data_IF_128826281388
#
_entry.id   IF_128826281388
#
_cell.length_a   1.000
_cell.length_b   1.000
_cell.length_c   1.000
_cell.angle_alpha   90.00
_cell.angle_beta   90.00
_cell.angle_gamma   90.00
#
_symmetry.space_group_name_H-M   'P 1'
#
loop_
_entity.id
_entity.type
_entity.pdbx_description
1 polymer ?
#
# COMPACT_ATOMS: atom_id res chain seq x y z
N UNK A 1 21.21 -1.48 5.15
CA UNK A 1 20.22 -1.59 6.21
C UNK A 1 19.59 -2.95 5.55
N UNK A 2 19.15 -4.19 6.07
CA UNK A 2 18.38 -5.48 5.60
C UNK A 2 17.05 -5.09 5.63
N UNK A 3 16.07 -4.68 4.44
CA UNK A 3 14.98 -4.31 4.37
C UNK A 3 14.14 -5.36 4.82
N UNK A 4 13.43 -5.19 5.63
CA UNK A 4 12.84 -6.02 6.43
C UNK A 4 11.34 -7.19 5.71
N UNK A 5 11.49 -8.07 5.72
CA UNK A 5 10.65 -8.93 4.53
C UNK A 5 9.42 -9.24 5.63
N UNK A 6 8.15 -8.92 4.20
CA UNK A 6 6.74 -8.83 4.41
C UNK A 6 6.02 -9.16 3.45
N UNK A 7 4.79 -9.11 3.70
CA UNK A 7 3.62 -9.86 2.71
C UNK A 7 2.52 -8.98 3.08
N UNK A 8 2.08 -8.49 1.81
CA UNK A 8 0.99 -7.55 2.15
C UNK A 8 -0.13 -8.37 1.26
N UNK A 9 -1.60 -8.35 1.65
CA UNK A 9 -2.55 -9.17 0.69
C UNK A 9 -3.65 -7.65 0.76
N UNK A 10 -3.58 -7.34 -0.75
CA UNK A 10 -4.70 -6.41 -0.77
C UNK A 10 -6.12 -6.84 -1.34
N UNK A 11 -7.03 -7.20 -0.44
CA UNK A 11 -7.96 -7.44 -0.18
C UNK A 11 -9.51 -6.91 -1.49
N UNK A 12 -8.93 -6.20 -1.70
CA UNK A 12 -9.72 -5.46 -2.82
C UNK A 12 -9.24 -6.05 -3.83
N UNK A 13 -7.68 -6.08 -4.71
CA UNK A 13 -7.75 -6.38 -5.99
C UNK A 13 -7.69 -7.73 -6.13
N UNK A 14 -7.41 -8.54 -5.05
CA UNK A 14 -6.63 -9.97 -5.17
C UNK A 14 -5.27 -9.89 -5.27
N UNK A 15 -4.74 -8.93 -4.66
CA UNK A 15 -3.55 -9.16 -5.32
C UNK A 15 -2.56 -9.26 -4.09
N UNK A 16 -1.28 -10.10 -4.30
CA UNK A 16 -0.19 -10.19 -3.02
C UNK A 16 1.09 -9.55 -3.68
N UNK A 17 1.29 -8.75 -2.70
CA UNK A 17 3.24 -7.93 -2.64
C UNK A 17 4.12 -7.97 -1.58
N UNK A 18 4.82 -7.89 -1.21
CA UNK A 18 6.00 -7.34 -0.50
C UNK A 18 7.51 -7.55 -0.65
N UNK A 19 8.19 -8.09 0.31
CA UNK A 19 9.46 -7.87 0.28
C UNK A 19 9.96 -9.44 0.78
N UNK A 20 10.73 -10.04 -0.34
CA UNK A 20 11.40 -11.30 -0.14
C UNK A 20 12.48 -10.81 0.34
N UNK A 21 13.37 -9.85 1.16
CA UNK A 21 14.34 -9.76 1.20
C UNK A 21 15.79 -8.73 0.19
N UNK A 22 15.34 -9.64 -0.58
CA UNK A 22 15.98 -8.41 -1.94
C UNK A 22 14.85 -7.93 -3.21
N UNK A 23 14.18 -9.00 -3.65
CA UNK A 23 13.25 -8.88 -4.53
C UNK A 23 11.87 -8.21 -3.84
N UNK A 24 10.98 -7.92 -4.53
CA UNK A 24 10.04 -7.78 -4.20
C UNK A 24 8.77 -8.61 -5.36
N UNK A 25 8.12 -9.39 -4.04
CA UNK A 25 6.83 -10.06 -4.09
C UNK A 25 6.27 -9.62 -5.03
N UNK A 26 5.14 -10.49 -6.03
CA UNK A 26 4.58 -10.05 -6.62
C UNK A 26 3.32 -11.78 -6.99
N UNK A 27 2.01 -11.28 -6.91
CA UNK A 27 1.35 -12.71 -6.95
C UNK A 27 -0.38 -12.40 -6.90
N UNK A 28 -1.12 -13.19 -7.20
CA UNK A 28 -2.41 -12.94 -6.38
C UNK A 28 -3.06 -14.28 -5.63
N UNK A 29 -3.93 -13.40 -5.03
CA UNK A 29 -4.76 -14.64 -3.96
C UNK A 29 -6.10 -14.53 -4.36
N UNK A 30 -7.08 -15.79 -3.57
CA UNK A 30 -7.97 -16.37 -3.72
C UNK A 30 -8.28 -16.92 -2.57
N UNK A 31 -9.38 -16.58 -1.59
CA UNK A 31 -10.15 -16.77 -1.00
C UNK A 31 -11.64 -17.66 -1.48
N UNK A 32 -12.08 -19.13 -1.49
CA UNK A 32 -12.74 -19.56 -1.31
C UNK A 32 -14.08 -19.42 -0.11
N UNK A 33 -15.11 -20.06 -0.39
CA UNK A 33 -16.30 -20.09 0.65
C UNK A 33 -16.14 -20.94 2.10
N UNK A 34 -15.13 -22.01 1.43
CA UNK A 34 -14.93 -22.72 2.76
C UNK A 34 -13.61 -21.97 3.62
N UNK A 35 -14.01 -21.84 4.87
CA UNK A 35 -13.13 -20.76 6.01
C UNK A 35 -11.52 -21.49 6.01
N UNK A 36 -10.96 -21.08 6.07
CA UNK A 36 -9.15 -21.49 6.20
C UNK A 36 -8.84 -21.86 4.99
N UNK A 37 -9.60 -21.83 3.51
CA UNK A 37 -8.62 -22.09 2.07
C UNK A 37 -8.31 -20.62 1.95
N UNK A 38 -7.23 -20.88 0.93
CA UNK A 38 -6.35 -19.98 0.45
C UNK A 38 -5.32 -20.11 -1.02
N UNK A 39 -5.66 -19.78 -1.99
CA UNK A 39 -5.01 -19.89 -2.85
C UNK A 39 -3.82 -18.79 -3.44
N UNK A 40 -2.89 -19.09 -3.11
CA UNK A 40 -2.22 -17.70 -3.91
C UNK A 40 -1.56 -18.03 -5.10
N UNK A 41 -2.54 -18.77 -6.11
CA UNK A 41 -1.77 -19.01 -7.47
C UNK A 41 -0.36 -19.50 -7.41
N UNK A 42 0.72 -18.67 -8.37
CA UNK A 42 1.48 -18.64 -8.96
C UNK A 42 2.71 -17.68 -7.94
N UNK A 43 2.91 -17.05 -6.87
CA UNK A 43 3.92 -16.08 -6.51
C UNK A 43 5.63 -16.06 -7.03
N UNK A 44 6.08 -14.80 -7.91
CA UNK A 44 7.14 -14.90 -8.20
C UNK A 44 7.68 -13.84 -7.19
N UNK A 45 8.94 -12.93 -7.71
CA UNK A 45 9.33 -11.98 -7.09
C UNK A 45 10.07 -11.58 -8.93
N UNK A 46 10.34 -10.23 -8.29
CA UNK A 46 11.75 -9.35 -9.53
C UNK A 46 12.81 -10.44 -8.85
N UNK A 47 13.53 -10.03 -10.05
CA UNK A 47 15.19 -10.28 -10.65
C UNK A 47 16.44 -9.98 -10.04
N UNK A 48 16.51 -9.00 -9.00
CA UNK A 48 17.65 -8.36 -9.34
C UNK A 48 18.66 -9.51 -8.44
N UNK A 49 19.87 -9.45 -8.24
CA UNK A 49 21.16 -10.15 -7.83
C UNK A 49 21.81 -9.73 -6.94
N UNK A 50 21.39 -10.44 -5.76
CA UNK A 50 21.65 -10.06 -4.57
C UNK A 50 22.91 -11.38 -3.83
N UNK A 51 23.71 -10.88 -2.75
CA UNK A 51 24.78 -11.95 -2.58
C UNK A 51 24.12 -12.71 -1.87
N UNK A 52 22.98 -12.52 -1.26
CA UNK A 52 21.62 -13.37 -0.31
C UNK A 52 21.00 -13.84 -0.52
N UNK A 53 20.38 -14.75 -1.16
CA UNK A 53 18.89 -15.35 -1.64
C UNK A 53 18.64 -16.19 -0.96
N UNK A 54 19.09 -16.39 0.38
CA UNK A 54 18.50 -17.79 1.49
C UNK A 54 16.91 -17.68 1.65
N UNK A 55 16.69 -16.38 2.28
CA UNK A 55 15.91 -15.97 2.60
C UNK A 55 14.70 -16.05 1.34
N UNK A 56 14.53 -15.59 0.54
CA UNK A 56 13.99 -15.51 -0.40
C UNK A 56 13.50 -16.30 -1.59
N UNK A 57 14.50 -17.54 -2.07
CA UNK A 57 14.47 -18.64 -2.23
C UNK A 57 13.42 -19.55 -1.16
N UNK A 58 13.65 -19.74 -0.08
CA UNK A 58 12.96 -20.12 1.18
C UNK A 58 11.54 -19.98 1.03
N UNK A 59 11.55 -18.48 1.61
CA UNK A 59 10.07 -17.73 1.36
C UNK A 59 9.54 -18.14 -0.09
N UNK A 60 10.09 -17.75 -0.87
CA UNK A 60 9.34 -18.60 -2.46
C UNK A 60 8.69 -19.91 -2.37
N UNK A 61 9.33 -20.89 -2.44
CA UNK A 61 9.54 -22.24 -2.17
C UNK A 61 8.36 -22.37 -1.17
N UNK A 62 8.25 -21.92 0.43
CA UNK A 62 7.27 -22.37 1.08
C UNK A 62 5.78 -21.35 0.08
N UNK A 63 5.57 -20.57 -0.12
CA UNK A 63 4.39 -19.60 -0.54
C UNK A 63 3.76 -20.13 -1.58
N UNK A 64 4.53 -21.26 -2.54
CA UNK A 64 3.70 -21.68 -3.52
C UNK A 64 3.39 -23.32 -3.38
N UNK A 65 3.67 -23.55 -2.03
CA UNK A 65 2.69 -24.51 -1.48
C UNK A 65 1.88 -24.75 -0.44
N UNK A 66 1.42 -23.27 -0.43
CA UNK A 66 0.60 -22.78 0.79
C UNK A 66 -0.78 -23.06 -0.31
N UNK A 67 -2.01 -23.37 0.53
CA UNK A 67 -3.49 -24.11 0.21
C UNK A 67 -4.57 -23.55 1.58
N UNK A 68 -3.91 -23.10 2.63
CA UNK A 68 -4.74 -22.58 3.32
C UNK A 68 -4.19 -21.61 4.42
N UNK A 69 -5.18 -21.08 5.06
CA UNK A 69 -4.43 -20.26 6.16
C UNK A 69 -4.87 -20.48 7.80
N UNK A 70 -4.49 -20.20 8.95
CA UNK A 70 -4.95 -20.43 10.36
C UNK A 70 -4.30 -18.91 10.97
N UNK A 71 -5.84 -18.35 11.47
CA UNK A 71 -5.00 -17.78 12.33
C UNK A 71 -4.77 -17.87 14.03
N UNK A 72 -4.02 -17.48 14.43
CA UNK A 72 -3.26 -17.87 15.81
C UNK A 72 -3.08 -16.45 16.33
N UNK A 73 -2.58 -16.90 18.34
CA UNK A 73 -2.85 -15.56 19.01
C UNK A 73 -3.41 -14.67 18.52
N UNK A 74 -5.25 -15.00 19.01
CA UNK A 74 -5.99 -14.00 18.78
C UNK A 74 -6.34 -13.51 17.61
N UNK A 75 -5.54 -13.70 16.34
CA UNK A 75 -5.58 -13.04 15.01
C UNK A 75 -4.50 -11.90 15.30
N UNK A 76 -3.63 -11.96 15.70
CA UNK A 76 -2.30 -11.33 15.38
C UNK A 76 -1.23 -12.09 14.67
N UNK A 77 -1.05 -13.41 14.81
CA UNK A 77 -0.77 -14.15 13.80
C UNK A 77 -1.35 -14.58 12.87
N UNK A 78 -1.09 -15.02 11.70
CA UNK A 78 -1.80 -15.94 10.54
C UNK A 78 -0.42 -17.17 10.12
N UNK A 79 -0.89 -18.14 10.53
CA UNK A 79 -0.20 -19.40 9.43
C UNK A 79 -0.34 -20.12 8.79
N UNK A 80 0.02 -19.83 7.20
CA UNK A 80 -0.25 -20.28 5.73
C UNK A 80 0.32 -21.80 5.75
N UNK A 81 -0.66 -22.44 5.91
CA UNK A 81 -0.44 -24.12 5.60
C UNK A 81 -0.11 -24.54 4.01
N UNK A 82 -0.14 -25.52 4.19
CA UNK A 82 0.21 -26.30 2.68
C UNK A 82 -1.12 -27.36 2.72
N UNK A 83 -1.36 -28.52 1.97
CA UNK A 83 -2.32 -29.18 2.13
C UNK A 83 -2.73 -30.13 3.07
N UNK A 84 -1.49 -30.39 4.08
CA UNK A 84 -1.90 -31.46 4.92
C UNK A 84 -2.05 -30.35 6.14
N UNK A 85 -2.27 -29.32 5.97
CA UNK A 85 -2.22 -28.24 7.12
C UNK A 85 -1.34 -28.26 8.03
N UNK A 86 0.16 -27.99 7.39
CA UNK A 86 1.50 -27.88 7.95
C UNK A 86 1.95 -26.17 7.60
N UNK A 87 2.02 -25.48 8.92
CA UNK A 87 2.53 -24.38 8.82
C UNK A 87 3.76 -24.28 8.09
N UNK A 88 3.84 -23.15 6.68
CA UNK A 88 4.95 -23.26 5.92
C UNK A 88 5.48 -21.95 6.25
N UNK A 89 4.28 -20.58 6.55
CA UNK A 89 5.15 -19.91 6.64
C UNK A 89 3.86 -18.83 8.23
N UNK A 90 5.10 -18.48 8.87
CA UNK A 90 3.92 -17.76 10.32
C UNK A 90 4.26 -16.17 9.91
N UNK A 91 2.99 -15.56 9.77
CA UNK A 91 2.98 -14.22 9.62
C UNK A 91 2.65 -13.36 11.09
N UNK A 92 3.47 -12.84 11.16
CA UNK A 92 2.96 -11.65 12.44
C UNK A 92 2.27 -10.39 11.69
N UNK A 93 1.31 -10.05 12.65
CA UNK A 93 0.25 -8.89 11.84
C UNK A 93 1.09 -7.60 12.08
N UNK A 94 2.03 -6.74 11.14
CA UNK A 94 2.26 -5.93 11.19
C UNK A 94 1.94 -4.45 12.13
N UNK A 95 2.31 -3.50 13.15
CA UNK A 95 1.54 -2.91 13.78
C UNK A 95 1.19 -1.96 12.71
N UNK A 96 0.18 -0.97 13.25
CA UNK A 96 -0.47 0.39 12.61
C UNK A 96 1.09 1.46 12.49
N UNK A 97 1.49 1.28 13.88
CA UNK A 97 2.79 2.25 13.87
C UNK A 97 3.47 2.47 12.25
N UNK A 98 4.17 0.72 12.30
CA UNK A 98 4.94 0.38 11.32
C UNK A 98 3.84 1.03 9.58
N UNK A 99 3.19 0.57 9.52
CA UNK A 99 2.24 1.12 8.24
C UNK A 99 2.48 2.36 8.13
N UNK A 100 1.92 3.61 9.24
CA UNK A 100 2.13 4.46 9.00
C UNK A 100 4.04 4.66 8.80
N UNK A 101 4.61 4.14 9.00
CA UNK A 101 6.48 4.63 8.81
C UNK A 101 6.54 4.21 7.42
N UNK A 102 5.25 3.31 6.51
CA UNK A 102 5.92 3.47 5.39
C UNK A 102 4.95 4.14 4.01
N UNK A 103 3.99 5.53 4.69
CA UNK A 103 3.38 5.92 3.96
C UNK A 103 5.05 7.73 4.17
N UNK A 104 5.48 7.12 5.10
CA UNK A 104 6.39 8.45 5.64
C UNK A 104 7.12 9.02 3.61
N UNK A 105 7.36 10.18 3.96
CA UNK A 105 8.22 10.89 2.76
C UNK A 105 7.58 11.18 1.74
N UNK A 106 8.23 11.46 0.59
CA UNK A 106 7.66 12.17 -0.77
C UNK A 106 6.95 10.87 -1.62
N UNK A 107 6.20 11.14 -2.43
CA UNK A 107 5.46 10.45 -3.63
C UNK A 107 4.88 11.72 -5.15
N UNK A 108 5.36 10.55 -5.72
CA UNK A 108 4.70 11.31 -6.91
C UNK A 108 3.38 11.02 -6.87
N UNK A 109 2.60 11.61 -7.17
CA UNK A 109 1.08 11.67 -7.77
C UNK A 109 0.93 10.80 -9.40
N UNK A 110 0.57 9.63 -9.49
CA UNK A 110 0.49 9.07 -10.65
C UNK A 110 -0.97 8.75 -11.27
N UNK A 111 -1.81 8.72 -10.93
CA UNK A 111 -2.72 8.52 -11.41
C UNK A 111 -4.14 9.29 -10.40
N UNK A 112 -5.41 10.04 -10.64
CA UNK A 112 -5.93 10.33 -9.94
C UNK A 112 -7.03 10.61 -10.69
N UNK A 113 -8.26 9.74 -10.31
CA UNK A 113 -9.42 8.91 -10.20
C UNK A 113 -9.40 8.23 -11.80
N UNK A 114 -7.80 7.32 -11.48
CA UNK A 114 -7.69 6.86 -12.82
C UNK A 114 -6.98 7.67 -13.96
N UNK A 115 -6.83 8.54 -14.00
CA UNK A 115 -6.22 9.51 -15.29
C UNK A 115 -4.89 9.76 -14.61
N UNK A 116 -4.06 9.44 -15.55
CA UNK A 116 -2.72 9.83 -15.58
C UNK A 116 -2.45 11.49 -15.34
N UNK A 117 -1.08 11.59 -14.25
CA UNK A 117 -0.84 13.03 -14.10
C UNK A 117 0.29 13.21 -15.04
N UNK A 118 1.03 12.65 -15.58
CA UNK A 118 2.19 12.71 -16.12
C UNK A 118 2.08 13.63 -17.31
N UNK A 119 1.42 13.73 -17.74
CA UNK A 119 1.04 14.63 -19.28
C UNK A 119 0.12 16.09 -18.33
N UNK A 120 -0.06 16.09 -17.24
CA UNK A 120 -0.54 17.71 -16.92
C UNK A 120 0.49 18.89 -16.69
N UNK A 121 0.33 20.03 -17.26
CA UNK A 121 0.77 21.27 -16.48
C UNK A 121 1.57 21.43 -15.63
N UNK A 122 2.90 21.64 -15.17
CA UNK A 122 3.44 21.68 -13.96
C UNK A 122 3.62 20.09 -13.11
N UNK A 123 3.54 19.38 -13.78
CA UNK A 123 4.36 18.04 -12.85
C UNK A 123 5.75 17.89 -12.97
N UNK A 124 5.91 17.46 -12.25
CA UNK A 124 5.61 16.04 -11.15
C UNK A 124 4.83 16.58 -9.86
N UNK A 125 4.02 16.29 -9.52
CA UNK A 125 3.12 16.79 -8.47
C UNK A 125 3.23 15.75 -6.63
N UNK A 126 3.62 16.12 -6.38
CA UNK A 126 4.28 15.15 -5.34
C UNK A 126 3.45 15.94 -3.94
N UNK A 127 2.75 14.29 -3.39
CA UNK A 127 2.05 13.71 -1.60
C UNK A 127 3.23 13.66 -0.75
N UNK A 128 3.02 14.13 0.39
CA UNK A 128 4.40 14.16 1.44
C UNK A 128 3.60 13.67 2.42
N UNK A 129 3.72 13.03 2.97
CA UNK A 129 3.78 12.34 4.38
C UNK A 129 4.26 12.13 5.48
N UNK A 130 4.13 13.29 6.57
CA UNK A 130 4.45 13.15 8.01
C UNK A 130 5.56 14.06 7.95
N UNK A 131 5.60 15.09 7.38
CA UNK A 131 6.57 16.44 6.97
C UNK A 131 6.51 17.54 7.75
N UNK A 132 5.31 17.72 9.10
CA UNK A 132 5.18 18.18 10.06
C UNK A 132 5.87 17.29 11.20
N UNK A 133 7.19 18.20 11.81
CA UNK A 133 7.71 17.63 13.11
C UNK A 133 6.84 16.95 14.42
N UNK A 134 5.90 18.13 14.72
CA UNK A 134 4.90 18.03 15.36
C UNK A 134 3.37 17.40 15.25
N UNK A 135 3.36 16.66 14.24
CA UNK A 135 2.41 15.89 13.48
C UNK A 135 3.08 14.78 12.56
N UNK A 136 3.28 13.73 13.47
CA UNK A 136 3.65 12.68 12.62
C UNK A 136 2.47 12.05 11.64
N UNK A 137 1.26 12.60 11.52
CA UNK A 137 0.15 12.04 10.74
C UNK A 137 -0.20 13.45 9.78
N UNK A 138 0.67 14.07 9.49
CA UNK A 138 0.14 15.56 8.77
C UNK A 138 0.47 14.75 7.36
N UNK A 139 0.10 15.61 6.38
CA UNK A 139 0.09 15.38 5.23
C UNK A 139 0.29 16.61 3.91
N UNK A 140 0.94 17.03 3.49
CA UNK A 140 1.05 17.68 2.13
C UNK A 140 1.15 17.56 0.80
N UNK A 141 0.36 18.44 -0.11
CA UNK A 141 0.31 17.76 -1.45
C UNK A 141 0.79 19.52 -2.01
N UNK A 142 1.09 19.05 -3.46
CA UNK A 142 1.66 20.17 -3.90
C UNK A 142 1.14 19.81 -5.60
N UNK A 143 0.54 21.24 -6.08
CA UNK A 143 -0.61 20.69 -6.65
C UNK A 143 -0.39 22.12 -7.95
N UNK A 144 -0.96 22.58 -9.38
CA UNK A 144 -1.16 23.07 -9.86
C UNK A 144 -0.84 24.38 -10.18
N UNK A 145 -1.93 24.46 -8.63
CA UNK A 145 -2.22 25.96 -8.25
C UNK A 145 -1.19 26.28 -6.80
N UNK A 146 -1.79 25.68 -5.85
CA UNK A 146 -2.16 25.99 -4.13
C UNK A 146 -1.03 24.48 -3.60
N UNK A 147 -0.58 24.90 -2.53
CA UNK A 147 0.25 23.17 -1.33
C UNK A 147 -1.44 23.29 -0.48
N UNK A 148 -1.97 21.95 -0.70
CA UNK A 148 -2.72 21.35 0.01
C UNK A 148 -2.52 20.97 1.41
N UNK A 149 -2.15 21.09 2.71
CA UNK A 149 -2.01 20.37 4.00
C UNK A 149 -3.39 19.67 4.73
N UNK A 150 -2.99 18.52 5.60
CA UNK A 150 -4.10 18.44 6.85
C UNK A 150 -3.00 17.27 7.27
N UNK A 151 -3.83 16.55 7.97
CA UNK A 151 -3.94 15.59 8.75
C UNK A 151 -4.94 14.05 8.29
N UNK A 152 -4.44 13.05 8.87
CA UNK A 152 -4.84 11.57 8.24
C UNK A 152 -4.97 10.67 9.25
N UNK A 153 -5.69 10.12 9.70
CA UNK A 153 -6.18 8.88 10.81
C UNK A 153 -6.06 7.48 9.81
N UNK A 154 -5.25 6.84 10.89
CA UNK A 154 -5.19 5.31 10.15
C UNK A 154 -5.46 4.36 11.56
N UNK A 155 -6.18 3.83 11.47
CA UNK A 155 -7.51 2.48 11.90
C UNK A 155 -6.86 1.60 11.86
N UNK A 156 -5.90 0.56 12.09
CA UNK A 156 -5.80 -0.81 11.28
C UNK A 156 -5.88 -0.67 9.70
N UNK A 157 -6.62 -1.20 8.90
CA UNK A 157 -6.92 -1.12 7.32
C UNK A 157 -7.62 0.19 6.89
N UNK A 158 -8.25 0.69 7.70
CA UNK A 158 -9.21 2.11 7.77
C UNK A 158 -8.37 3.13 7.76
N UNK A 159 -8.00 4.09 6.42
CA UNK A 159 -7.52 5.63 6.01
C UNK A 159 -8.16 6.36 5.53
N UNK A 160 -8.35 7.66 6.59
CA UNK A 160 -9.21 8.83 6.35
C UNK A 160 -8.23 9.86 6.44
N UNK A 161 -8.11 11.16 5.29
CA UNK A 161 -7.91 12.07 5.34
C UNK A 161 -9.04 13.29 6.07
N UNK A 162 -8.51 13.68 7.26
CA UNK A 162 -9.33 14.91 7.61
C UNK A 162 -8.93 16.09 6.67
N UNK A 163 -10.03 17.60 7.24
CA UNK A 163 -10.09 18.94 6.12
C UNK A 163 -8.79 19.11 5.82
N UNK A 164 -9.13 19.44 4.33
CA UNK A 164 -7.53 19.69 3.93
C UNK A 164 -7.70 21.47 4.04
N UNK A 165 -6.26 21.88 4.51
CA UNK A 165 -6.08 23.85 4.45
C UNK A 165 -5.28 23.29 2.72
N UNK A 166 -5.54 24.67 2.24
CA UNK A 166 -5.16 25.47 0.74
C UNK A 166 -4.55 26.48 1.14
N UNK A 167 -3.41 26.71 0.49
CA UNK A 167 -3.31 28.43 0.29
C UNK A 167 -3.90 29.51 -0.98
N UNK A 168 -3.81 30.30 -0.75
CA UNK A 168 -5.14 30.95 -1.75
C UNK A 168 -4.08 31.72 -2.55
N UNK A 169 -3.12 31.14 -3.65
CA UNK A 169 -3.27 32.24 -4.84
C UNK A 169 -4.52 32.03 -5.72
N UNK A 170 -4.22 33.21 -6.56
CA UNK A 170 -5.68 32.92 -7.60
C UNK A 170 -4.72 32.72 -8.81
N UNK A 171 -4.78 31.26 -9.25
CA UNK A 171 -4.50 30.77 -10.84
C UNK A 171 -4.99 30.46 -11.42
N UNK A 172 -5.46 30.34 -13.26
CA UNK A 172 -6.23 30.48 -13.78
C UNK A 172 -6.57 28.95 -14.11
N UNK A 173 -5.90 28.02 -13.52
CA UNK A 173 -6.19 26.71 -13.79
C UNK A 173 -5.69 25.89 -12.47
N UNK A 174 -6.50 25.19 -11.32
CA UNK A 174 -6.70 24.29 -10.61
C UNK A 174 -7.09 22.77 -10.14
N UNK A 175 -7.20 22.71 -11.44
CA UNK A 175 -7.62 20.98 -12.14
C UNK A 175 -7.12 19.92 -10.75
N UNK A 176 -5.53 19.57 -10.85
CA UNK A 176 -5.57 18.83 -9.69
C UNK A 176 -5.91 19.52 -8.60
N UNK A 177 -5.97 20.81 -8.02
CA UNK A 177 -6.28 20.97 -6.31
C UNK A 177 -7.39 20.51 -6.22
N UNK A 178 -8.45 21.03 -7.25
CA UNK A 178 -10.15 20.50 -6.93
C UNK A 178 -9.83 19.18 -7.10
N UNK A 179 -9.48 18.24 -7.74
CA UNK A 179 -9.67 17.03 -8.04
C UNK A 179 -8.93 16.24 -6.91
N UNK A 180 -7.96 16.68 -5.86
CA UNK A 180 -7.60 15.96 -4.70
C UNK A 180 -8.48 16.68 -3.71
N UNK A 181 -9.04 17.76 -3.48
CA UNK A 181 -9.93 18.27 -2.23
C UNK A 181 -11.15 17.33 -2.73
N UNK A 182 -12.01 17.16 -3.86
CA UNK A 182 -12.75 15.92 -4.01
C UNK A 182 -12.67 14.82 -3.78
N UNK A 183 -11.58 14.48 -3.88
CA UNK A 183 -11.65 12.51 -3.83
C UNK A 183 -10.86 12.55 -2.76
N UNK A 184 -9.78 13.40 -1.50
CA UNK A 184 -9.58 12.90 -0.52
C UNK A 184 -10.56 12.97 0.86
N UNK A 185 -11.45 13.25 1.22
CA UNK A 185 -12.64 13.32 2.35
C UNK A 185 -13.34 11.54 1.58
N UNK A 186 -13.05 10.84 0.34
CA UNK A 186 -13.59 10.17 0.05
C UNK A 186 -12.63 8.69 0.25
N UNK A 187 -11.38 8.74 0.29
CA UNK A 187 -10.65 7.58 0.86
C UNK A 187 -11.33 6.86 2.30
N UNK A 188 -11.62 5.53 2.13
CA UNK A 188 -11.73 4.81 3.11
C UNK A 188 -10.42 3.68 3.29
N UNK A 189 -9.55 3.31 2.55
CA UNK A 189 -8.61 2.57 2.80
C UNK A 189 -7.49 2.69 1.93
N UNK A 190 -6.25 1.99 2.06
CA UNK A 190 -4.96 2.44 1.27
C UNK A 190 -4.53 0.75 1.28
N UNK A 191 -3.79 0.52 0.26
CA UNK A 191 -2.80 -0.83 0.02
C UNK A 191 -1.85 -0.32 -1.03
N UNK A 192 -0.35 -0.93 -0.62
CA UNK A 192 0.64 -1.22 -1.36
C UNK A 192 0.56 -2.37 -2.90
N UNK A 193 0.68 -1.37 -3.59
CA UNK A 193 0.72 -2.22 -5.22
C UNK A 193 2.30 -3.37 -4.84
N UNK A 194 2.34 -3.97 -5.92
CA UNK A 194 3.07 -5.16 -5.97
C UNK A 194 4.27 -4.03 -6.91
N UNK A 195 4.07 -2.83 -7.22
CA UNK A 195 5.20 -1.80 -8.39
C UNK A 195 6.25 -1.26 -6.58
N UNK A 196 5.41 -1.10 -5.36
CA UNK A 196 6.22 -0.78 -4.32
C UNK A 196 5.20 0.99 -4.32
N UNK A 197 4.13 0.97 -5.39
CA UNK A 197 3.64 1.97 -5.35
C UNK A 197 1.99 1.77 -3.99
N UNK A 198 1.40 3.38 -3.75
CA UNK A 198 0.24 3.04 -2.94
C UNK A 198 -0.83 3.65 -3.34
N UNK A 199 -2.06 2.77 -3.11
CA UNK A 199 -3.13 3.09 -3.99
C UNK A 199 -4.40 3.54 -2.90
N UNK A 200 -4.88 4.53 -3.16
CA UNK A 200 -5.88 4.90 -2.06
C UNK A 200 -7.12 4.75 -2.80
N UNK A 201 -8.46 4.27 -1.97
CA UNK A 201 -9.23 3.54 -2.70
C UNK A 201 -10.69 3.77 -1.83
N UNK A 202 -12.00 4.22 -2.52
CA UNK A 202 -13.20 4.34 -1.46
C UNK A 202 -13.61 3.50 -0.94
N UNK A 203 -14.76 3.41 -0.33
CA UNK A 203 -15.73 2.46 0.12
C UNK A 203 -16.10 1.62 -0.59
N UNK A 204 -15.89 1.35 -1.51
CA UNK A 204 -16.49 0.75 -3.05
C UNK A 204 -15.49 0.24 -3.73
N UNK A 205 -13.91 0.26 -3.07
CA UNK A 205 -12.94 -0.24 -3.43
C UNK A 205 -12.67 0.44 -4.80
N UNK A 206 -12.79 1.91 -5.70
CA UNK A 206 -12.17 2.18 -6.58
C UNK A 206 -11.10 2.78 -6.02
N UNK A 207 -9.99 2.75 -7.17
CA UNK A 207 -9.28 3.43 -6.66
C UNK A 207 -9.30 5.43 -7.26
N UNK A 208 -9.14 5.99 -6.32
CA UNK A 208 -9.08 7.34 -6.26
C UNK A 208 -7.56 7.62 -6.46
N UNK A 209 -6.77 7.44 -5.59
CA UNK A 209 -5.53 8.06 -6.33
C UNK A 209 -4.41 7.16 -5.88
N UNK A 210 -3.48 7.06 -7.37
CA UNK A 210 -1.91 5.79 -7.14
C UNK A 210 -0.53 7.03 -6.86
N UNK A 211 0.33 7.05 -5.95
CA UNK A 211 1.44 7.47 -5.47
C UNK A 211 2.31 6.18 -5.75
N UNK A 212 3.51 7.15 -5.88
CA UNK A 212 4.77 5.89 -6.74
C UNK A 212 6.07 6.95 -5.98
N UNK A 213 7.32 6.45 -5.73
CA UNK A 213 8.07 7.01 -5.34
C UNK A 213 9.13 7.31 -6.69
#
# INVERSE_FOLDING_TARGET
>A
AKETTYIGFNTTTGELYGNASCNMLTGRFATTSAPGTLDLGKVGATMMMCPDMTVENALLGALNTVKGYKAEDGGKQIALTNADGKTMVLLQRRDPAIKAALLRGDWNIREINGAPTDSLPGAPYVFTFGGNPDDANSYSATTDCNNLMGHYDLDGQTFTFGPAASTRMACPDNAVERALQELLPRVASFGQLASGGIGFYDKDDNLLLLLEK
#
